data_IF_427409321223
#
_entry.id   IF_427409321223
#
_cell.length_a   1.000
_cell.length_b   1.000
_cell.length_c   1.000
_cell.angle_alpha   90.00
_cell.angle_beta   90.00
_cell.angle_gamma   90.00
#
_symmetry.space_group_name_H-M   'P 1'
#
loop_
_entity.id
_entity.type
_entity.pdbx_description
1 polymer ?
#
# COMPACT_ATOMS: atom_id res chain seq x y z
N UNK A 1 2.01 -75.91 -18.41
CA UNK A 1 2.47 -74.85 -18.80
C UNK A 1 1.85 -73.92 -17.71
N UNK A 2 3.24 -73.19 -17.36
CA UNK A 2 2.41 -72.05 -16.49
C UNK A 2 3.15 -70.93 -16.74
N UNK A 3 2.42 -69.75 -17.03
CA UNK A 3 2.79 -68.59 -17.42
C UNK A 3 3.04 -67.74 -16.25
N UNK A 4 4.06 -67.16 -15.91
CA UNK A 4 4.59 -66.26 -14.87
C UNK A 4 4.40 -64.83 -15.63
N UNK A 5 2.88 -64.14 -14.68
CA UNK A 5 3.09 -62.58 -15.21
C UNK A 5 4.00 -61.64 -14.21
N UNK A 6 5.23 -61.09 -14.79
CA UNK A 6 5.46 -60.32 -14.46
C UNK A 6 5.50 -58.54 -13.86
N UNK A 7 5.14 -58.82 -13.44
CA UNK A 7 4.51 -56.84 -12.80
C UNK A 7 5.72 -56.27 -12.61
N UNK A 8 5.82 -54.87 -13.40
CA UNK A 8 6.41 -54.21 -13.27
C UNK A 8 6.07 -52.71 -12.63
N UNK A 9 6.42 -53.04 -11.50
CA UNK A 9 6.71 -51.31 -10.59
C UNK A 9 6.94 -50.78 -11.01
N UNK A 10 6.68 -49.13 -11.80
CA UNK A 10 7.16 -48.25 -11.75
C UNK A 10 7.15 -47.56 -10.68
N UNK A 11 8.61 -47.09 -10.80
CA UNK A 11 8.49 -46.40 -9.35
C UNK A 11 8.90 -44.90 -10.23
N UNK A 12 7.57 -43.81 -9.91
CA UNK A 12 8.09 -42.90 -10.25
C UNK A 12 8.92 -41.94 -9.09
N UNK A 13 10.11 -41.63 -9.31
CA UNK A 13 10.87 -40.53 -8.41
C UNK A 13 9.91 -39.48 -8.54
N UNK A 14 9.40 -39.13 -7.54
CA UNK A 14 9.00 -37.27 -7.84
C UNK A 14 10.15 -36.75 -6.96
N UNK A 15 11.26 -36.37 -8.15
CA UNK A 15 12.44 -35.35 -7.82
C UNK A 15 11.34 -33.67 -6.89
N UNK A 16 11.90 -34.11 -5.36
CA UNK A 16 11.47 -32.73 -5.36
C UNK A 16 12.43 -31.54 -5.85
N UNK A 17 11.95 -30.72 -6.56
CA UNK A 17 12.64 -29.36 -6.89
C UNK A 17 13.21 -28.82 -4.93
N UNK A 18 14.44 -28.87 -4.70
CA UNK A 18 14.87 -28.13 -3.56
C UNK A 18 14.75 -26.67 -3.82
N UNK A 19 14.24 -26.03 -3.21
CA UNK A 19 13.67 -24.56 -3.46
C UNK A 19 15.34 -24.26 -3.50
N UNK A 20 15.95 -23.62 -4.23
CA UNK A 20 17.38 -23.18 -4.37
C UNK A 20 17.13 -22.04 -2.98
N UNK A 21 18.43 -22.06 -2.00
CA UNK A 21 18.02 -21.33 -0.80
C UNK A 21 17.95 -20.38 -1.15
N UNK A 22 17.05 -19.04 -0.38
CA UNK A 22 17.24 -18.06 -0.61
C UNK A 22 18.12 -17.04 -0.36
N UNK A 23 18.74 -16.72 -1.74
CA UNK A 23 19.86 -15.40 -1.00
C UNK A 23 19.94 -14.90 -0.44
N UNK A 24 20.94 -14.88 0.51
CA UNK A 24 20.95 -14.05 1.65
C UNK A 24 20.74 -12.25 1.25
N UNK A 25 19.94 -11.25 1.43
CA UNK A 25 19.84 -10.07 1.00
C UNK A 25 21.16 -9.48 0.96
N UNK A 26 21.65 -9.13 0.37
CA UNK A 26 23.09 -9.00 -0.22
C UNK A 26 23.25 -7.26 0.86
N UNK A 27 23.78 -6.74 1.27
CA UNK A 27 24.29 -5.25 2.14
C UNK A 27 23.98 -4.73 1.20
N UNK A 28 23.88 -3.92 0.77
CA UNK A 28 24.27 -2.66 -0.06
C UNK A 28 25.69 -1.69 0.39
N UNK A 29 26.33 -1.78 -0.77
CA UNK A 29 27.69 -1.26 -0.29
C UNK A 29 27.55 0.47 0.16
N UNK A 30 28.19 1.19 0.74
CA UNK A 30 28.49 2.21 1.55
C UNK A 30 27.81 3.52 0.24
N UNK A 31 28.19 3.19 -0.62
CA UNK A 31 27.56 4.35 -1.74
C UNK A 31 26.69 4.68 -2.03
N UNK A 32 26.27 3.39 -2.17
CA UNK A 32 24.65 3.14 -2.43
C UNK A 32 23.24 3.87 -1.29
N UNK A 33 24.08 2.76 -0.21
CA UNK A 33 23.67 3.51 0.60
C UNK A 33 22.87 5.49 0.91
N UNK A 34 24.19 6.16 1.06
CA UNK A 34 24.36 7.00 1.12
C UNK A 34 23.51 8.03 -0.21
N UNK A 35 23.46 7.24 -1.70
CA UNK A 35 23.25 7.67 -2.12
C UNK A 35 21.45 7.78 -1.99
N UNK A 36 21.43 6.57 -1.55
CA UNK A 36 19.34 5.80 -1.33
C UNK A 36 19.31 7.02 -0.24
N UNK A 37 19.99 7.05 1.17
CA UNK A 37 19.66 8.47 1.89
C UNK A 37 19.47 10.10 1.46
N UNK A 38 20.31 10.14 0.47
CA UNK A 38 20.44 11.29 -0.10
C UNK A 38 19.20 11.82 -1.28
N UNK A 39 18.75 11.05 -1.41
CA UNK A 39 17.48 10.88 -2.81
C UNK A 39 16.50 11.00 -2.00
N UNK A 40 16.22 9.76 -0.94
CA UNK A 40 15.23 10.00 0.34
C UNK A 40 15.01 11.35 0.61
N UNK A 41 16.23 12.13 1.30
CA UNK A 41 16.60 13.35 2.05
C UNK A 41 15.16 14.34 1.00
N UNK A 42 16.30 14.85 -0.16
CA UNK A 42 15.28 15.14 -1.31
C UNK A 42 13.90 15.41 -1.11
N UNK A 43 13.74 13.70 -1.40
CA UNK A 43 12.22 13.34 -1.93
C UNK A 43 11.07 14.34 -0.88
N UNK A 44 11.75 13.51 0.56
CA UNK A 44 10.77 14.03 1.66
C UNK A 44 10.34 15.26 1.68
N UNK A 45 11.52 16.19 1.27
CA UNK A 45 11.88 18.05 1.59
C UNK A 45 10.85 18.61 0.85
N UNK A 46 10.54 17.51 -0.47
CA UNK A 46 9.36 18.37 -1.37
C UNK A 46 7.79 17.68 -1.00
N UNK A 47 7.64 18.91 -0.55
CA UNK A 47 5.78 18.52 0.18
C UNK A 47 4.81 18.02 -0.95
N UNK A 48 4.76 17.08 -1.20
CA UNK A 48 3.70 16.81 -2.24
C UNK A 48 2.41 16.48 -2.29
N UNK A 49 1.95 17.44 -0.97
CA UNK A 49 0.20 17.38 -0.99
C UNK A 49 -0.59 17.68 -1.57
N UNK A 50 -1.25 17.61 -2.11
CA UNK A 50 -2.75 18.47 -2.71
C UNK A 50 -2.75 19.42 -1.90
N UNK A 51 -2.65 20.42 -3.49
CA UNK A 51 -2.91 21.92 -4.11
C UNK A 51 -1.44 22.69 -3.60
N UNK A 52 -0.74 21.96 -3.30
CA UNK A 52 0.84 22.28 -3.06
C UNK A 52 1.62 22.91 -4.31
N UNK A 53 1.01 21.87 -5.43
CA UNK A 53 2.13 22.88 -6.36
C UNK A 53 3.55 21.96 -6.82
N UNK A 54 3.91 21.15 -6.05
CA UNK A 54 5.38 20.57 -5.67
C UNK A 54 5.47 19.41 -6.54
N UNK A 55 4.21 18.96 -7.52
CA UNK A 55 4.59 17.33 -8.07
C UNK A 55 5.39 17.42 -9.34
N UNK A 56 5.34 18.21 -10.14
CA UNK A 56 6.53 18.85 -10.80
C UNK A 56 8.01 18.73 -10.04
N UNK A 57 8.25 19.23 -9.15
CA UNK A 57 9.70 19.37 -8.57
C UNK A 57 9.58 17.60 -8.22
N UNK A 58 8.81 16.89 -7.68
CA UNK A 58 9.03 15.48 -6.91
C UNK A 58 9.43 14.81 -8.86
N UNK A 59 8.56 15.11 -9.90
CA UNK A 59 8.89 14.31 -11.06
C UNK A 59 9.67 14.48 -11.59
N UNK A 60 10.28 16.01 -11.26
CA UNK A 60 11.80 15.96 -11.95
C UNK A 60 13.03 15.80 -11.12
N UNK A 61 13.12 15.42 -10.10
CA UNK A 61 14.26 15.24 -9.17
C UNK A 61 14.27 13.46 -9.95
N UNK A 62 13.08 12.27 -9.45
CA UNK A 62 13.57 11.14 -9.97
C UNK A 62 13.94 11.06 -11.63
N UNK A 63 13.28 12.08 -12.23
CA UNK A 63 13.19 11.81 -14.25
C UNK A 63 14.96 11.71 -14.14
N UNK A 64 15.49 12.89 -13.19
CA UNK A 64 16.87 12.84 -13.16
C UNK A 64 18.15 12.73 -12.95
N UNK A 65 17.55 11.39 -11.96
CA UNK A 65 17.97 10.39 -11.10
C UNK A 65 17.84 9.28 -12.38
N UNK A 66 17.28 9.26 -12.90
CA UNK A 66 16.83 8.05 -13.77
C UNK A 66 17.66 8.23 -15.55
N UNK A 67 17.29 9.93 -15.51
CA UNK A 67 18.82 9.91 -17.25
C UNK A 67 20.04 9.58 -16.30
N UNK A 68 20.47 10.33 -15.39
CA UNK A 68 22.17 10.27 -14.79
C UNK A 68 22.52 8.61 -14.69
N UNK A 69 21.41 7.55 -14.65
CA UNK A 69 21.15 6.42 -14.32
C UNK A 69 21.15 5.55 -15.93
N UNK A 70 21.75 6.57 -16.78
CA UNK A 70 21.23 6.03 -18.19
C UNK A 70 19.87 5.35 -18.96
N UNK A 71 18.63 6.03 -18.45
CA UNK A 71 17.36 5.67 -19.05
C UNK A 71 17.25 7.19 -20.02
N UNK A 72 16.76 6.85 -21.52
CA UNK A 72 16.78 7.58 -21.91
C UNK A 72 15.99 9.14 -22.03
N UNK A 73 15.93 9.92 -22.74
CA UNK A 73 14.83 10.98 -21.69
C UNK A 73 13.73 10.74 -23.04
N UNK A 74 13.57 10.04 -24.20
CA UNK A 74 12.83 9.66 -24.65
C UNK A 74 12.02 8.44 -23.63
N UNK A 75 12.13 7.89 -23.23
CA UNK A 75 11.56 6.43 -22.45
C UNK A 75 11.17 7.18 -21.52
N UNK A 76 11.01 8.67 -20.71
CA UNK A 76 10.42 9.65 -19.58
C UNK A 76 9.59 10.45 -19.95
N UNK A 77 8.13 9.88 -19.98
CA UNK A 77 6.76 10.77 -20.22
C UNK A 77 6.25 11.61 -18.53
N UNK A 78 6.43 12.79 -18.86
CA UNK A 78 5.43 13.55 -17.36
C UNK A 78 4.28 13.81 -17.87
N UNK A 79 3.27 13.39 -17.57
CA UNK A 79 1.77 13.42 -18.20
C UNK A 79 1.24 14.35 -17.07
N UNK A 80 0.75 15.38 -17.06
CA UNK A 80 -0.01 16.25 -16.43
C UNK A 80 -1.68 16.03 -16.29
N UNK A 81 -2.26 15.85 -15.45
CA UNK A 81 -3.91 15.46 -15.33
C UNK A 81 -4.54 16.27 -14.19
N UNK A 82 -5.71 16.08 -14.11
CA UNK A 82 -6.48 17.02 -12.60
C UNK A 82 -6.41 15.65 -11.97
N UNK A 83 -6.41 15.77 -10.95
CA UNK A 83 -6.84 15.19 -9.30
C UNK A 83 -7.88 15.21 -9.14
N UNK A 84 -7.99 15.89 -7.59
CA UNK A 84 -9.56 16.34 -7.39
C UNK A 84 -9.67 17.54 -7.77
N UNK A 85 -11.16 18.31 -8.61
CA UNK A 85 -11.28 19.16 -9.04
C UNK A 85 -10.50 20.66 -9.09
N UNK A 86 -9.71 21.01 -9.69
CA UNK A 86 -8.94 21.80 -9.44
C UNK A 86 -7.95 21.76 -9.15
N UNK A 87 -7.12 20.61 -8.75
CA UNK A 87 -5.82 20.13 -8.01
C UNK A 87 -4.93 19.47 -9.63
N UNK A 88 -4.06 20.28 -9.85
CA UNK A 88 -3.54 20.24 -10.79
C UNK A 88 -1.94 19.11 -10.46
N UNK A 89 -1.87 17.62 -11.10
CA UNK A 89 -0.83 17.07 -10.36
C UNK A 89 -0.77 16.42 -12.41
N UNK A 90 0.17 15.45 -11.80
CA UNK A 90 1.01 14.46 -12.82
C UNK A 90 1.08 13.06 -12.87
N UNK A 91 1.20 12.42 -13.64
CA UNK A 91 1.84 11.12 -12.87
C UNK A 91 3.24 11.17 -14.36
N UNK A 92 3.93 10.11 -13.54
CA UNK A 92 5.58 10.15 -14.35
C UNK A 92 5.79 8.74 -15.23
N UNK A 93 5.67 8.13 -16.35
CA UNK A 93 6.51 6.96 -16.88
C UNK A 93 7.88 6.71 -16.99
N UNK A 94 8.25 5.89 -16.81
CA UNK A 94 9.78 5.78 -17.47
C UNK A 94 9.97 4.14 -18.23
N UNK A 95 10.82 4.13 -18.70
CA UNK A 95 10.32 2.50 -19.43
C UNK A 95 12.32 2.23 -19.51
N UNK A 96 12.63 0.79 -19.03
CA UNK A 96 14.24 0.69 -19.41
C UNK A 96 13.72 -0.69 -20.25
N UNK A 97 13.99 -0.10 -21.78
CA UNK A 97 13.86 -1.04 -22.52
C UNK A 97 14.64 -2.40 -23.15
N UNK A 98 14.22 -3.42 -23.11
CA UNK A 98 14.92 -4.56 -23.17
C UNK A 98 15.37 -4.63 -24.10
N UNK A 99 16.61 -5.00 -24.83
CA UNK A 99 17.27 -5.20 -26.28
C UNK A 99 16.13 -6.22 -26.98
N UNK A 100 16.33 -7.11 -26.47
CA UNK A 100 15.33 -8.59 -27.17
C UNK A 100 14.42 -8.84 -26.12
N UNK A 101 12.80 -8.18 -26.13
CA UNK A 101 11.76 -8.18 -25.74
C UNK A 101 10.92 -10.08 -25.60
N UNK A 102 11.61 -10.74 -24.78
CA UNK A 102 10.86 -12.43 -25.02
C UNK A 102 9.46 -11.92 -24.33
N UNK A 103 9.12 -11.33 -23.65
CA UNK A 103 8.14 -11.47 -22.56
C UNK A 103 7.39 -9.98 -22.90
N UNK A 104 6.44 -10.35 -22.15
CA UNK A 104 5.52 -8.76 -22.27
C UNK A 104 5.94 -7.77 -20.89
N UNK A 105 5.68 -6.37 -21.34
CA UNK A 105 6.50 -5.72 -19.78
C UNK A 105 6.19 -6.05 -17.96
N UNK A 106 7.00 -5.88 -17.30
CA UNK A 106 6.77 -5.73 -16.50
C UNK A 106 6.56 -3.84 -15.91
N UNK A 107 5.20 -4.18 -14.75
CA UNK A 107 5.39 -2.79 -13.96
C UNK A 107 5.84 -2.39 -13.01
N UNK A 108 6.76 -1.64 -12.02
CA UNK A 108 6.73 -1.19 -11.01
C UNK A 108 6.07 0.27 -10.79
N UNK A 109 4.98 0.00 -9.84
CA UNK A 109 4.17 1.00 -9.61
C UNK A 109 4.36 1.58 -8.08
N UNK A 110 3.76 3.24 -7.85
CA UNK A 110 3.95 3.59 -6.85
C UNK A 110 3.55 5.52 -7.23
N UNK A 111 3.46 6.02 -5.82
CA UNK A 111 2.90 7.16 -5.77
C UNK A 111 3.97 8.33 -5.27
N UNK A 112 3.69 9.26 -5.54
CA UNK A 112 4.74 10.60 -5.58
C UNK A 112 3.90 11.77 -4.36
N UNK A 113 2.54 11.59 -4.20
CA UNK A 113 2.18 12.62 -3.24
C UNK A 113 1.81 12.25 -1.94
N UNK A 114 1.73 12.66 -1.02
CA UNK A 114 1.78 12.38 0.29
C UNK A 114 0.18 13.15 0.86
N UNK A 115 -0.36 12.44 1.95
CA UNK A 115 -1.27 13.39 2.76
C UNK A 115 -0.77 14.55 3.23
N UNK A 116 -1.97 15.33 4.19
CA UNK A 116 -1.47 16.57 4.96
C UNK A 116 -1.05 15.95 5.80
N UNK A 117 0.37 17.26 6.80
CA UNK A 117 0.71 16.99 7.70
C UNK A 117 0.81 17.92 8.57
N UNK A 118 0.20 18.35 9.32
CA UNK A 118 -0.07 19.89 10.00
C UNK A 118 1.37 19.68 10.71
N UNK A 119 2.00 21.45 11.35
CA UNK A 119 2.95 21.29 11.88
C UNK A 119 2.74 20.95 13.24
N UNK A 120 1.26 21.64 13.99
CA UNK A 120 1.13 21.49 15.10
C UNK A 120 0.91 19.86 15.69
N UNK A 121 0.89 18.85 14.67
CA UNK A 121 0.34 17.39 15.06
C UNK A 121 2.09 16.80 15.34
N UNK A 122 3.43 17.48 14.86
CA UNK A 122 4.75 16.94 14.67
C UNK A 122 5.47 17.46 15.92
N UNK A 123 6.25 16.97 16.43
CA UNK A 123 7.41 17.28 17.60
C UNK A 123 8.70 18.14 16.20
N UNK A 124 8.52 18.39 15.11
CA UNK A 124 9.29 19.11 14.30
C UNK A 124 8.68 19.20 12.54
N UNK A 125 9.15 19.95 11.65
CA UNK A 125 8.95 20.10 10.90
C UNK A 125 8.22 18.51 10.23
N UNK A 126 7.18 18.30 9.89
CA UNK A 126 6.85 16.94 8.61
C UNK A 126 8.22 16.88 7.50
N UNK A 127 8.38 17.94 6.93
CA UNK A 127 9.22 18.10 5.83
C UNK A 127 10.17 18.55 5.44
N UNK A 128 10.63 18.46 7.07
CA UNK A 128 12.59 18.61 6.63
C UNK A 128 12.97 17.18 7.40
N UNK A 129 13.68 16.22 6.52
CA UNK A 129 14.10 15.21 6.40
C UNK A 129 15.15 14.91 7.80
N UNK A 130 14.81 14.00 8.52
CA UNK A 130 15.33 14.09 10.39
C UNK A 130 15.79 12.30 10.07
N UNK A 131 17.06 12.66 10.70
CA UNK A 131 17.43 11.00 11.18
C UNK A 131 18.07 11.11 12.63
N UNK A 132 17.64 10.34 13.45
CA UNK A 132 17.51 9.89 14.90
C UNK A 132 17.58 8.64 15.40
N UNK A 133 18.26 8.04 16.22
CA UNK A 133 17.87 6.87 16.86
C UNK A 133 17.64 5.96 16.61
N UNK A 134 18.64 6.15 14.74
CA UNK A 134 18.14 4.78 13.90
C UNK A 134 17.30 4.78 12.80
N UNK A 135 16.02 5.85 12.76
CA UNK A 135 14.77 5.92 11.83
C UNK A 135 15.33 6.76 11.51
N UNK A 136 14.51 7.17 10.10
CA UNK A 136 14.34 8.55 9.18
C UNK A 136 12.91 8.97 9.81
N UNK A 137 13.11 10.02 10.03
CA UNK A 137 11.59 10.81 10.15
C UNK A 137 11.42 12.03 9.02
N UNK A 138 9.89 12.17 8.76
CA UNK A 138 9.36 12.98 7.83
C UNK A 138 8.17 12.10 7.03
N UNK A 139 7.16 13.44 6.53
CA UNK A 139 6.05 12.96 5.85
C UNK A 139 6.39 12.21 4.69
N UNK A 140 5.66 11.17 4.19
CA UNK A 140 6.29 10.18 2.87
C UNK A 140 7.91 9.12 3.27
N UNK A 141 8.19 9.10 4.46
CA UNK A 141 9.39 8.02 4.59
C UNK A 141 9.23 6.55 4.61
N UNK A 142 7.39 6.39 5.14
CA UNK A 142 7.29 5.11 5.12
C UNK A 142 6.04 5.05 3.67
N UNK A 143 5.30 5.94 3.63
CA UNK A 143 4.25 5.86 2.74
C UNK A 143 4.40 7.41 1.39
N UNK A 144 4.87 6.97 0.05
CA UNK A 144 5.77 5.62 0.16
C UNK A 144 6.92 6.28 -0.56
N UNK A 145 7.52 7.63 -0.07
CA UNK A 145 8.84 7.50 -0.97
C UNK A 145 9.64 7.25 -0.73
N UNK A 146 9.79 6.31 0.25
CA UNK A 146 10.89 5.26 0.43
C UNK A 146 10.81 4.00 -0.76
N UNK A 147 9.71 3.92 -0.99
CA UNK A 147 9.14 3.01 -2.08
C UNK A 147 9.65 3.15 -3.69
N UNK A 148 9.46 4.52 -3.97
CA UNK A 148 10.14 5.21 -5.07
C UNK A 148 11.38 5.17 -5.22
N UNK A 149 12.02 5.58 -4.03
CA UNK A 149 13.55 5.75 -4.56
C UNK A 149 14.21 4.37 -4.50
N UNK A 150 13.48 3.68 -3.69
CA UNK A 150 14.40 2.33 -3.76
C UNK A 150 13.69 1.75 -4.86
N UNK A 151 12.76 1.86 -5.62
CA UNK A 151 12.41 1.41 -6.91
C UNK A 151 13.34 1.57 -7.64
N UNK A 152 13.59 3.01 -8.11
CA UNK A 152 14.44 3.90 -8.80
C UNK A 152 15.68 3.76 -8.64
N UNK A 153 16.30 3.32 -7.43
CA UNK A 153 17.62 3.31 -7.32
C UNK A 153 17.96 1.54 -7.35
N UNK A 154 17.03 0.77 -7.51
CA UNK A 154 17.35 -0.82 -7.83
C UNK A 154 17.14 -1.18 -9.60
N UNK A 155 16.60 0.04 -9.95
CA UNK A 155 16.48 -0.26 -11.55
C UNK A 155 17.90 0.35 -11.72
N UNK A 156 18.44 0.93 -11.38
CA UNK A 156 19.58 2.21 -11.88
C UNK A 156 21.13 1.19 -11.35
N UNK A 157 20.83 0.33 -10.54
CA UNK A 157 21.76 -0.77 -9.83
C UNK A 157 21.99 -1.61 -10.69
N UNK A 158 20.90 -2.15 -10.86
CA UNK A 158 20.87 -3.59 -11.74
C UNK A 158 21.19 -3.33 -13.32
N UNK A 159 21.28 -1.98 -13.68
CA UNK A 159 21.55 -1.57 -14.99
C UNK A 159 23.15 -1.10 -15.11
N UNK A 160 23.52 -0.54 -13.73
CA UNK A 160 25.15 -0.25 -13.57
C UNK A 160 25.57 -1.47 -13.50
N UNK A 161 25.22 -2.66 -12.99
CA UNK A 161 25.48 -4.19 -12.89
C UNK A 161 26.00 -4.92 -13.93
N UNK A 162 25.48 -4.27 -15.14
CA UNK A 162 24.84 -5.14 -16.48
C UNK A 162 23.83 -6.31 -16.68
N UNK A 163 23.12 -6.00 -15.79
CA UNK A 163 21.66 -6.61 -16.25
C UNK A 163 21.32 -6.06 -17.21
N UNK A 164 20.90 -7.59 -17.99
CA UNK A 164 20.00 -7.15 -19.38
C UNK A 164 18.56 -7.91 -19.40
N UNK A 165 17.54 -6.89 -18.81
CA UNK A 165 16.36 -7.71 -18.92
C UNK A 165 15.53 -8.44 -20.17
N UNK A 166 14.94 -9.32 -20.17
CA UNK A 166 14.27 -10.18 -21.22
C UNK A 166 13.36 -9.86 -21.45
N UNK A 167 12.30 -8.42 -20.83
CA UNK A 167 11.75 -8.28 -20.73
C UNK A 167 11.50 -6.20 -20.19
N UNK A 168 11.08 -5.27 -21.17
CA UNK A 168 11.08 -4.02 -20.59
C UNK A 168 10.16 -3.60 -19.13
N UNK A 169 11.15 -3.12 -18.41
CA UNK A 169 10.72 -2.18 -16.95
C UNK A 169 10.03 -1.04 -16.91
N UNK A 170 9.07 -1.18 -16.64
CA UNK A 170 8.17 0.09 -16.61
C UNK A 170 8.01 0.62 -15.25
N UNK A 171 8.55 2.16 -15.07
CA UNK A 171 8.16 2.40 -13.73
C UNK A 171 7.15 3.61 -13.73
N UNK A 172 6.20 3.44 -13.06
CA UNK A 172 4.89 4.43 -13.18
C UNK A 172 4.35 4.61 -11.67
N UNK A 173 4.69 6.06 -12.11
CA UNK A 173 4.88 6.94 -10.84
C UNK A 173 3.03 7.91 -10.91
N UNK A 174 2.19 7.61 -9.70
CA UNK A 174 1.35 8.48 -9.85
C UNK A 174 1.47 9.96 -8.55
N UNK A 175 0.39 10.96 -9.02
CA UNK A 175 0.69 12.05 -8.12
C UNK A 175 -0.49 12.41 -7.36
N UNK A 176 -1.36 11.40 -7.00
CA UNK A 176 -2.73 11.32 -6.72
C UNK A 176 -3.61 9.93 -6.17
N UNK A 177 -2.62 9.55 -5.22
CA UNK A 177 -3.17 7.82 -5.17
C UNK A 177 -3.81 8.42 -3.80
N UNK A 178 -3.58 9.64 -2.86
CA UNK A 178 -4.09 9.54 -1.18
C UNK A 178 -4.84 10.61 -1.28
N UNK A 179 -5.60 11.14 -2.90
CA UNK A 179 -6.82 11.84 -3.03
C UNK A 179 -7.80 11.11 -4.28
N UNK A 180 -7.51 11.59 -5.69
CA UNK A 180 -8.67 11.20 -6.30
C UNK A 180 -8.18 9.53 -7.28
N UNK A 181 -6.70 9.01 -7.34
CA UNK A 181 -6.39 8.21 -8.01
C UNK A 181 -6.97 8.12 -9.28
N UNK A 182 -6.94 9.28 -9.62
CA UNK A 182 -6.74 9.62 -11.57
C UNK A 182 -6.17 9.37 -12.60
N UNK A 183 -4.71 9.27 -11.84
CA UNK A 183 -3.74 8.69 -12.66
C UNK A 183 -3.44 7.04 -12.82
N UNK A 184 -3.83 6.54 -11.65
CA UNK A 184 -3.65 4.88 -11.49
C UNK A 184 -5.32 4.42 -12.70
N UNK A 185 -6.27 5.30 -12.42
CA UNK A 185 -6.85 4.94 -13.44
C UNK A 185 -7.18 5.35 -14.60
N UNK A 186 -6.60 6.22 -15.41
CA UNK A 186 -6.08 6.64 -16.34
C UNK A 186 -4.93 6.02 -17.03
N UNK A 187 -3.66 5.31 -16.03
CA UNK A 187 -3.15 4.20 -16.33
C UNK A 187 -3.53 3.07 -16.75
N UNK A 188 -4.62 2.56 -16.11
CA UNK A 188 -5.30 1.09 -16.40
C UNK A 188 -6.35 1.58 -17.75
N UNK A 189 -6.21 2.70 -18.28
CA UNK A 189 -7.41 2.77 -19.09
C UNK A 189 -7.03 4.09 -20.19
N UNK A 190 -7.09 4.89 -19.82
CA UNK A 190 -6.51 6.09 -21.65
C UNK A 190 -5.20 6.02 -21.84
N UNK A 191 -4.23 5.41 -20.81
CA UNK A 191 -2.69 5.86 -21.13
C UNK A 191 -2.50 3.80 -20.90
N UNK A 192 -3.25 3.49 -21.55
CA UNK A 192 -2.64 2.09 -21.18
C UNK A 192 -1.59 1.18 -21.94
N UNK A 193 -1.64 1.97 -23.31
CA UNK A 193 -0.25 1.63 -23.95
C UNK A 193 0.75 1.84 -23.35
N UNK A 194 1.43 2.78 -22.31
CA UNK A 194 2.50 3.26 -21.53
C UNK A 194 2.54 2.08 -20.32
N UNK A 195 1.22 1.74 -19.88
CA UNK A 195 1.43 0.95 -18.46
C UNK A 195 0.84 -0.65 -18.96
N UNK A 196 0.88 -0.58 -19.79
CA UNK A 196 0.29 -2.68 -20.77
C UNK A 196 1.56 -3.26 -19.85
N UNK A 197 1.37 -4.49 -19.23
CA UNK A 197 2.34 -5.25 -18.63
C UNK A 197 1.90 -6.61 -18.23
N UNK A 198 2.29 -7.59 -17.94
CA UNK A 198 2.19 -9.00 -17.66
C UNK A 198 1.71 -8.93 -16.00
N UNK A 199 2.19 -8.42 -15.65
CA UNK A 199 2.28 -8.37 -14.10
C UNK A 199 2.90 -6.69 -13.61
N UNK A 200 2.67 -6.35 -12.20
CA UNK A 200 2.81 -5.12 -11.69
C UNK A 200 2.83 -5.51 -10.00
N UNK A 201 4.24 -4.59 -9.66
CA UNK A 201 4.95 -4.92 -8.14
C UNK A 201 4.62 -3.20 -7.95
N UNK A 202 3.90 -3.65 -6.55
CA UNK A 202 3.37 -1.81 -6.43
C UNK A 202 4.30 -2.00 -4.73
N UNK A 203 5.32 -0.99 -4.28
CA UNK A 203 6.13 -0.77 -3.38
C UNK A 203 5.63 -0.13 -2.56
N UNK A 204 4.13 0.14 -2.45
CA UNK A 204 3.13 0.60 -1.48
C UNK A 204 2.95 -0.11 -0.34
N UNK A 205 2.88 -1.55 -0.70
CA UNK A 205 2.59 -2.73 0.57
C UNK A 205 3.05 -3.63 0.79
N UNK A 206 2.91 -4.91 1.49
CA UNK A 206 4.03 -5.43 2.24
C UNK A 206 5.35 -5.42 2.48
N UNK A 207 6.40 -6.32 2.40
CA UNK A 207 7.96 -5.98 3.49
C UNK A 207 8.59 -7.01 3.95
N UNK A 208 9.51 -6.95 4.51
CA UNK A 208 10.19 -7.81 5.43
C UNK A 208 9.63 -7.30 6.57
N UNK A 209 9.30 -8.46 7.43
CA UNK A 209 8.57 -8.30 8.66
C UNK A 209 10.04 -8.93 10.03
N UNK A 210 10.21 -8.50 11.17
CA UNK A 210 11.20 -9.00 12.12
C UNK A 210 10.35 -8.55 13.65
N UNK A 211 10.48 -10.08 13.85
CA UNK A 211 10.14 -9.81 15.64
C UNK A 211 10.80 -9.08 16.53
N UNK A 212 10.68 -9.09 17.92
CA UNK A 212 11.21 -8.02 18.57
C UNK A 212 12.75 -8.40 19.12
N UNK A 213 12.63 -9.40 18.69
CA UNK A 213 14.57 -10.41 18.73
C UNK A 213 15.14 -10.17 17.58
N UNK A 214 14.75 -9.45 16.73
CA UNK A 214 15.73 -9.22 15.38
C UNK A 214 15.38 -10.17 14.20
N UNK A 215 14.69 -11.59 14.58
CA UNK A 215 14.71 -12.30 14.00
C UNK A 215 13.85 -12.30 12.39
N UNK A 216 14.12 -12.52 11.46
CA UNK A 216 13.64 -12.10 10.55
C UNK A 216 11.85 -13.19 10.38
N UNK A 217 10.66 -12.98 10.12
CA UNK A 217 9.76 -13.47 10.37
C UNK A 217 9.35 -13.88 8.59
N UNK A 218 9.45 -13.13 7.91
CA UNK A 218 9.59 -13.32 6.04
C UNK A 218 9.38 -12.39 5.75
N UNK A 219 8.93 -12.33 4.48
CA UNK A 219 8.36 -11.26 3.93
C UNK A 219 6.81 -10.90 2.63
N UNK A 220 6.13 -10.26 3.46
CA UNK A 220 4.80 -10.20 2.70
C UNK A 220 5.08 -9.52 1.58
N UNK A 221 3.78 -10.57 0.87
CA UNK A 221 3.28 -9.83 -0.57
C UNK A 221 1.81 -9.66 -0.45
N UNK A 222 1.47 -8.38 -0.29
CA UNK A 222 -0.22 -8.17 -0.57
C UNK A 222 -0.29 -8.30 -1.80
N UNK A 223 -1.71 -9.44 -1.74
CA UNK A 223 -1.91 -10.05 -3.35
C UNK A 223 -3.34 -9.91 -3.24
N UNK A 224 -3.97 -9.09 -2.47
CA UNK A 224 -5.49 -8.65 -2.89
C UNK A 224 -6.04 -7.68 -1.69
N UNK A 225 -6.87 -6.50 -1.61
CA UNK A 225 -7.60 -5.45 -0.95
C UNK A 225 -8.48 -5.74 -0.78
N UNK A 226 -9.22 -5.35 0.04
CA UNK A 226 -10.44 -5.01 0.46
C UNK A 226 -11.28 -4.27 -0.63
N UNK A 227 -12.45 -3.80 -1.25
CA UNK A 227 -12.72 -2.37 -1.39
C UNK A 227 -12.97 -1.62 -0.65
N UNK A 228 -12.66 -0.02 -1.00
CA UNK A 228 -12.99 1.25 -0.20
C UNK A 228 -14.00 1.62 -0.89
N UNK A 229 -15.12 2.39 -0.02
CA UNK A 229 -15.84 3.10 -0.10
C UNK A 229 -16.77 4.28 0.72
N UNK A 230 -16.00 5.61 0.33
CA UNK A 230 -17.07 6.83 0.85
C UNK A 230 -18.63 6.56 1.38
N UNK A 231 -19.37 7.05 2.67
CA UNK A 231 -20.13 7.40 2.63
C UNK A 231 -20.49 8.53 3.14
N UNK A 232 -21.36 8.98 2.67
CA UNK A 232 -21.84 10.82 3.91
C UNK A 232 -23.16 10.51 4.28
N UNK A 233 -23.26 10.67 5.52
CA UNK A 233 -25.09 10.35 6.43
C UNK A 233 -24.47 11.81 6.81
N UNK A 234 -26.07 12.50 6.39
CA UNK A 234 -26.22 13.68 6.63
C UNK A 234 -28.24 13.57 7.24
N UNK A 235 -28.03 14.00 8.26
CA UNK A 235 -29.29 14.77 9.05
C UNK A 235 -29.50 15.77 8.57
N UNK A 236 -30.66 16.23 8.80
CA UNK A 236 -31.67 17.67 8.67
C UNK A 236 -32.77 17.77 9.21
N UNK A 237 -32.79 19.06 10.12
CA UNK A 237 -34.18 19.20 10.38
C UNK A 237 -34.50 20.86 10.28
N UNK A 238 -35.33 21.58 10.26
CA UNK A 238 -36.14 22.73 10.20
C UNK A 238 -35.13 23.83 10.76
N UNK A 239 -34.44 23.61 11.80
CA UNK A 239 -33.23 24.62 13.09
C UNK A 239 -34.78 25.29 13.75
N UNK A 240 -33.79 26.47 14.18
CA UNK A 240 -34.60 27.16 15.41
C UNK A 240 -33.79 27.33 16.63
N UNK A 241 -34.53 28.23 17.95
CA UNK A 241 -34.17 29.06 18.44
C UNK A 241 -33.42 27.72 20.24
N UNK A 242 -32.42 27.70 20.36
CA UNK A 242 -31.73 26.83 21.07
C UNK A 242 -33.03 26.86 22.39
N UNK A 243 -33.06 27.97 22.72
CA UNK A 243 -34.32 28.54 23.83
C UNK A 243 -35.54 27.22 24.04
N UNK A 244 -35.87 27.20 22.82
CA UNK A 244 -37.09 26.01 22.69
C UNK A 244 -36.84 24.61 22.13
N UNK A 245 -36.28 23.99 22.76
CA UNK A 245 -35.58 22.94 22.54
C UNK A 245 -36.86 21.89 21.91
N UNK A 246 -36.31 21.39 20.94
CA UNK A 246 -37.68 20.24 20.41
C UNK A 246 -36.60 18.61 20.33
N UNK A 247 -37.91 17.74 20.12
CA UNK A 247 -37.19 16.28 20.75
C UNK A 247 -36.72 16.10 19.10
N UNK A 248 -36.36 16.50 17.85
CA UNK A 248 -36.49 16.24 16.44
C UNK A 248 -34.71 17.44 16.70
N UNK A 249 -33.58 16.75 16.73
CA UNK A 249 -32.54 17.21 16.59
C UNK A 249 -31.32 16.51 15.74
N UNK A 250 -30.93 17.26 14.53
CA UNK A 250 -30.21 16.56 13.78
C UNK A 250 -28.92 15.99 14.51
N UNK A 251 -28.12 16.68 15.46
CA UNK A 251 -27.09 16.01 16.39
C UNK A 251 -27.45 14.38 16.75
N UNK A 252 -28.35 14.82 17.41
CA UNK A 252 -29.07 13.58 18.09
C UNK A 252 -28.83 12.44 16.83
N UNK A 253 -29.46 12.49 15.46
CA UNK A 253 -29.91 11.56 14.80
C UNK A 253 -28.37 11.14 14.47
N UNK A 254 -27.30 11.71 14.02
CA UNK A 254 -26.32 11.31 13.52
C UNK A 254 -25.62 10.75 14.68
N UNK A 255 -25.63 11.31 15.82
CA UNK A 255 -24.98 10.72 17.11
C UNK A 255 -25.33 8.83 17.28
N UNK A 256 -26.87 8.73 17.10
CA UNK A 256 -27.56 7.39 17.05
C UNK A 256 -27.03 6.57 15.87
N UNK A 257 -27.37 7.78 14.65
CA UNK A 257 -26.47 6.84 13.45
C UNK A 257 -25.03 6.33 13.85
N UNK A 258 -24.14 6.90 14.39
CA UNK A 258 -22.85 6.85 14.67
C UNK A 258 -23.10 5.01 15.82
N UNK A 259 -23.84 5.50 16.49
CA UNK A 259 -23.64 4.44 18.03
C UNK A 259 -24.20 3.51 17.09
N UNK A 260 -25.26 3.32 15.90
CA UNK A 260 -25.80 1.85 15.64
C UNK A 260 -24.48 1.30 14.81
N UNK A 261 -23.66 2.05 14.05
CA UNK A 261 -22.68 1.52 12.85
C UNK A 261 -21.65 1.26 14.22
N UNK A 262 -21.34 1.48 15.22
CA UNK A 262 -20.39 1.09 16.24
C UNK A 262 -20.65 -0.29 16.89
N UNK A 263 -22.29 -0.63 17.46
CA UNK A 263 -22.22 -1.80 17.70
C UNK A 263 -22.92 -2.58 16.45
N UNK A 264 -22.91 -2.21 15.47
CA UNK A 264 -22.93 -3.77 13.82
C UNK A 264 -21.84 -3.70 14.02
N UNK A 265 -21.68 -5.46 13.86
CA UNK A 265 -20.76 -6.42 13.37
C UNK A 265 -21.02 -7.32 12.09
N UNK A 266 -19.90 -6.63 11.06
CA UNK A 266 -20.12 -7.24 10.08
C UNK A 266 -19.89 -9.15 10.42
N UNK A 267 -20.39 -9.99 9.46
CA UNK A 267 -19.84 -11.28 9.58
C UNK A 267 -18.48 -11.23 9.08
N UNK A 268 -17.90 -12.40 9.47
CA UNK A 268 -16.67 -12.93 9.17
C UNK A 268 -16.71 -13.49 7.73
N UNK A 269 -15.31 -13.24 7.37
CA UNK A 269 -15.37 -13.91 5.72
C UNK A 269 -13.53 -14.19 5.78
N UNK A 270 -13.86 -15.63 5.16
CA UNK A 270 -12.68 -16.12 4.26
C UNK A 270 -12.72 -16.28 3.58
N UNK A 271 -11.34 -15.80 2.50
CA UNK A 271 -11.11 -16.33 0.42
C UNK A 271 -9.20 -17.22 0.65
N UNK A 272 -9.61 -17.54 0.02
CA UNK A 272 -8.26 -17.70 -0.47
C UNK A 272 -6.62 -17.03 -0.07
N UNK A 273 -6.59 -15.94 -0.23
CA UNK A 273 -5.90 -14.93 -0.23
C UNK A 273 -5.51 -14.72 1.99
N UNK A 274 -6.89 -14.49 2.44
CA UNK A 274 -6.92 -14.35 3.88
C UNK A 274 -6.68 -15.79 4.43
N UNK A 275 -7.21 -17.16 4.06
CA UNK A 275 -6.32 -18.31 4.37
C UNK A 275 -5.20 -18.91 4.26
N UNK A 276 -4.62 -18.15 3.06
CA UNK A 276 -2.99 -18.56 3.09
C UNK A 276 -1.91 -17.87 4.00
N UNK A 277 -2.66 -16.70 4.02
CA UNK A 277 -2.34 -15.35 5.15
C UNK A 277 -2.43 -15.97 6.83
N UNK A 278 -3.72 -15.88 6.90
CA UNK A 278 -3.79 -16.33 8.52
C UNK A 278 -3.19 -18.49 8.77
N UNK A 279 -2.63 -18.97 8.14
CA UNK A 279 -2.10 -20.00 7.73
C UNK A 279 -0.63 -20.19 7.87
N UNK A 280 -0.05 -18.89 7.97
CA UNK A 280 0.97 -18.32 7.73
C UNK A 280 1.60 -17.36 8.96
N UNK A 281 0.65 -17.03 9.44
CA UNK A 281 0.69 -16.10 10.47
C UNK A 281 0.51 -17.13 11.89
N UNK A 282 -0.38 -17.77 11.79
CA UNK A 282 -0.72 -18.90 13.07
C UNK A 282 0.58 -19.70 12.86
N UNK A 283 1.04 -20.03 12.36
CA UNK A 283 2.70 -20.79 12.48
C UNK A 283 3.39 -20.08 12.80
N UNK A 284 3.90 -18.39 12.25
CA UNK A 284 4.69 -17.68 13.22
C UNK A 284 4.39 -17.43 14.49
N UNK A 285 2.89 -17.47 15.07
CA UNK A 285 2.60 -17.18 16.33
C UNK A 285 2.58 -18.23 17.31
N UNK A 286 2.88 -19.52 16.73
CA UNK A 286 2.66 -20.79 17.54
C UNK A 286 1.46 -21.06 18.49
N UNK A 287 1.74 -21.37 19.87
CA UNK A 287 0.80 -21.85 20.77
C UNK A 287 0.55 -20.56 21.51
N UNK A 288 0.63 -18.42 21.08
CA UNK A 288 0.17 -17.71 21.45
C UNK A 288 -1.77 -17.60 21.40
N UNK A 289 -1.87 -16.68 22.37
CA UNK A 289 -3.52 -17.06 22.21
C UNK A 289 -3.88 -16.47 20.79
N UNK A 290 -2.95 -15.38 20.07
CA UNK A 290 -3.25 -14.94 18.78
C UNK A 290 -3.35 -16.09 17.31
N UNK A 291 -2.07 -17.04 17.67
CA UNK A 291 -2.13 -18.01 16.58
C UNK A 291 -3.36 -19.18 17.31
N UNK A 292 -3.88 -19.18 18.35
CA UNK A 292 -4.99 -20.24 18.60
C UNK A 292 -5.94 -19.69 18.28
N UNK A 293 -6.11 -18.45 18.16
CA UNK A 293 -7.52 -17.89 17.58
C UNK A 293 -7.28 -18.29 15.70
N UNK A 294 -6.01 -17.57 15.43
CA UNK A 294 -6.42 -18.00 14.29
C UNK A 294 -6.19 -19.08 13.50
N UNK A 295 -5.86 -20.54 14.27
CA UNK A 295 -6.03 -21.97 14.03
C UNK A 295 -7.60 -22.32 14.20
N UNK A 296 -8.52 -21.71 14.59
CA UNK A 296 -9.42 -22.10 15.59
C UNK A 296 -10.07 -21.41 14.37
N UNK A 297 -10.04 -20.32 14.00
CA UNK A 297 -10.93 -19.58 12.79
C UNK A 297 -10.98 -20.14 11.45
N UNK A 298 -9.53 -21.10 11.45
CA UNK A 298 -9.01 -21.38 10.05
C UNK A 298 -9.92 -22.88 10.04
N UNK A 299 -10.27 -23.23 11.19
CA UNK A 299 -11.10 -24.98 11.33
C UNK A 299 -12.21 -24.66 11.46
N UNK A 300 -12.77 -23.38 11.13
CA UNK A 300 -14.37 -23.03 11.62
C UNK A 300 -14.48 -21.59 11.24
N UNK A 301 -14.65 -21.07 9.88
CA UNK A 301 -14.85 -19.54 9.33
C UNK A 301 -16.09 -19.03 9.99
N UNK A 302 -17.33 -19.76 10.37
CA UNK A 302 -18.20 -19.44 11.15
C UNK A 302 -18.19 -19.08 12.92
N UNK A 303 -16.87 -19.31 13.49
CA UNK A 303 -16.42 -19.05 14.47
C UNK A 303 -16.34 -17.31 14.80
N UNK A 304 -16.80 -16.37 14.71
CA UNK A 304 -17.02 -15.44 15.38
C UNK A 304 -16.10 -14.45 16.42
N UNK A 305 -16.39 -15.42 17.23
CA UNK A 305 -15.42 -15.51 18.91
C UNK A 305 -14.06 -15.25 18.40
N UNK A 306 -13.70 -16.68 17.86
CA UNK A 306 -12.25 -16.87 17.03
C UNK A 306 -11.63 -15.75 16.10
N UNK A 307 -12.44 -15.25 15.15
CA UNK A 307 -12.25 -13.59 14.21
C UNK A 307 -12.54 -12.67 15.44
N UNK A 308 -13.02 -12.36 16.73
CA UNK A 308 -13.04 -11.39 17.65
C UNK A 308 -11.66 -11.63 18.16
N UNK A 309 -11.00 -12.68 18.76
CA UNK A 309 -9.47 -12.49 19.34
C UNK A 309 -8.71 -12.52 18.67
N UNK A 310 -8.73 -12.64 16.87
CA UNK A 310 -7.83 -12.03 15.59
C UNK A 310 -8.11 -10.69 15.89
N UNK A 311 -9.18 -10.28 15.81
CA UNK A 311 -9.16 -8.37 15.72
C UNK A 311 -9.06 -7.90 17.19
N UNK A 312 -8.61 -8.43 17.74
CA UNK A 312 -8.25 -7.53 19.15
C UNK A 312 -6.48 -7.22 19.28
N UNK A 313 -6.17 -7.45 17.76
CA UNK A 313 -4.32 -7.41 17.76
C UNK A 313 -4.82 -6.02 16.40
N UNK A 314 -4.48 -4.67 16.99
CA UNK A 314 -4.07 -3.95 16.28
C UNK A 314 -3.71 -4.21 14.38
N UNK A 315 -2.70 -5.50 14.36
CA UNK A 315 -2.00 -5.55 13.09
C UNK A 315 -3.14 -6.02 12.60
N UNK A 316 -3.97 -7.00 13.33
CA UNK A 316 -4.71 -7.75 12.43
C UNK A 316 -6.25 -7.13 12.23
N UNK A 317 -6.87 -6.49 12.72
CA UNK A 317 -7.94 -5.56 13.09
C UNK A 317 -8.28 -5.24 11.71
N UNK A 318 -9.71 -5.28 11.05
CA UNK A 318 -10.08 -5.41 9.38
C UNK A 318 -9.57 -6.32 8.76
N UNK A 319 -9.18 -7.77 8.91
CA UNK A 319 -8.29 -8.48 7.75
C UNK A 319 -9.86 -9.20 8.03
N UNK A 320 -10.22 -9.57 8.96
CA UNK A 320 -11.54 -10.97 9.43
C UNK A 320 -12.84 -10.58 8.42
N UNK A 321 -13.17 -9.33 8.54
CA UNK A 321 -14.43 -8.83 8.03
C UNK A 321 -14.92 -7.35 6.92
N UNK A 322 -15.56 -7.00 6.71
CA UNK A 322 -15.67 -5.04 6.67
C UNK A 322 -16.13 -4.79 7.90
N UNK A 323 -15.45 -3.38 7.61
CA UNK A 323 -15.61 -2.42 8.69
C UNK A 323 -16.19 -0.72 7.89
N UNK A 324 -16.87 -0.23 9.01
CA UNK A 324 -17.16 0.40 8.52
C UNK A 324 -16.65 1.95 9.97
N UNK A 325 -16.14 3.07 9.73
CA UNK A 325 -14.76 3.47 10.55
C UNK A 325 -15.55 5.04 10.01
N UNK A 326 -16.24 6.11 10.98
CA UNK A 326 -16.61 7.14 11.05
C UNK A 326 -14.92 8.32 10.92
N UNK A 327 -14.68 8.67 10.47
CA UNK A 327 -13.41 9.46 10.11
C UNK A 327 -13.49 11.21 10.00
N UNK A 328 -14.73 11.77 9.61
CA UNK A 328 -15.00 13.24 10.02
C UNK A 328 -16.40 13.43 10.34
N UNK A 329 -16.66 14.13 10.98
CA UNK A 329 -18.54 14.49 11.66
C UNK A 329 -18.23 16.40 11.93
N UNK A 330 -18.87 16.90 11.40
CA UNK A 330 -19.49 17.99 11.04
C UNK A 330 -20.55 18.02 11.46
N UNK A 331 -21.27 19.12 12.65
CA UNK A 331 -22.50 19.42 12.94
C UNK A 331 -22.52 20.95 13.44
N UNK A 332 -23.95 21.83 13.57
CA UNK A 332 -24.26 22.68 14.13
C UNK A 332 -23.57 23.98 13.64
N UNK A 333 -23.87 24.97 13.33
CA UNK A 333 -23.38 26.35 13.03
C UNK A 333 -23.09 27.36 13.99
N UNK A 334 -24.41 27.72 14.92
CA UNK A 334 -24.11 28.27 16.09
C UNK A 334 -24.67 28.19 17.51
N UNK A 335 -24.13 28.96 18.03
CA UNK A 335 -24.11 28.35 19.76
C UNK A 335 -25.91 28.62 20.25
N UNK A 336 -26.71 29.39 19.83
CA UNK A 336 -28.32 30.00 20.36
C UNK A 336 -28.90 29.44 19.45
N UNK A 337 -28.64 28.14 18.41
CA UNK A 337 -29.27 27.81 17.11
C UNK A 337 -29.53 26.35 17.42
N UNK A 338 -30.72 25.67 16.65
CA UNK A 338 -30.90 24.15 16.63
C UNK A 338 -30.40 23.78 15.35
N UNK A 339 -29.60 22.71 15.11
CA UNK A 339 -28.94 22.19 14.29
C UNK A 339 -30.51 22.07 12.75
N UNK A 340 -29.60 22.45 11.33
CA UNK A 340 -30.78 22.61 10.58
C UNK A 340 -30.17 21.59 9.37
#
# INVERSE_FOLDING_TARGET
MRTIAALLLAFCSTAALAADPVAQPTKLDSAWQARTKALLEKAVEIPTVVNRGQMPQMAGLIAAELRAGGIPSADIRIIPHEGLPGDKTLSMVARWRAADPAKKPMLVLGHMDVVEAKREDWKFDPFEFRQADGYFYGRGTIDMKNGIVAATLALLKLKQAGFEPNRDIILYLTGDEETAMNGARRGSTEWRELTDAEFALNADGGGGSYDREGRPLGFGIQTAEKTYQTYFLTARNRGGHSSRPRPDNAIFDIADAIKRLQAHRFEPMLNETTRAYFTERARQEGDRTLGKAMRAWLANPADGAAADAIEASELEVGTTRTRCVPTMLEAGHADNALPQ
#
